data_IF_130725880371
#
_entry.id   IF_130725880371
#
_cell.length_a   1.000
_cell.length_b   1.000
_cell.length_c   1.000
_cell.angle_alpha   90.00
_cell.angle_beta   90.00
_cell.angle_gamma   90.00
#
_symmetry.space_group_name_H-M   'P 1'
#
loop_
_entity.id
_entity.type
_entity.pdbx_description
1 polymer ?
#
# COMPACT_ATOMS: atom_id res chain seq x y z
N UNK A 1 -54.56 -1.59 -8.63
CA UNK A 1 -53.15 -2.40 -9.49
C UNK A 1 -52.05 -1.28 -9.37
N UNK A 2 -52.01 0.16 -9.29
CA UNK A 2 -50.52 0.59 -9.86
C UNK A 2 -49.37 0.06 -8.35
N UNK A 3 -49.89 0.04 -7.34
CA UNK A 3 -49.28 -0.18 -6.19
C UNK A 3 -48.43 -1.59 -6.08
N UNK A 4 -48.97 -2.51 -6.54
CA UNK A 4 -48.30 -3.79 -6.61
C UNK A 4 -47.10 -3.65 -7.87
N UNK A 5 -47.24 -2.89 -8.72
CA UNK A 5 -46.34 -2.47 -10.08
C UNK A 5 -45.23 -2.00 -9.66
N UNK A 6 -45.20 -1.21 -8.54
CA UNK A 6 -44.12 -0.59 -7.87
C UNK A 6 -43.26 -1.27 -6.62
N UNK A 7 -43.89 -2.42 -6.54
CA UNK A 7 -43.19 -3.30 -5.71
C UNK A 7 -42.21 -4.53 -6.11
N UNK A 8 -43.10 -4.76 -6.88
CA UNK A 8 -42.11 -5.55 -8.15
C UNK A 8 -40.98 -4.87 -8.94
N UNK A 9 -41.37 -4.07 -9.29
CA UNK A 9 -40.24 -3.11 -10.10
C UNK A 9 -38.66 -3.03 -8.92
N UNK A 10 -39.21 -2.75 -7.76
CA UNK A 10 -38.27 -2.25 -6.98
C UNK A 10 -37.58 -3.89 -6.15
N UNK A 11 -38.25 -5.28 -6.18
CA UNK A 11 -37.89 -6.22 -5.45
C UNK A 11 -36.75 -6.46 -7.11
N UNK A 12 -37.28 -6.16 -8.94
CA UNK A 12 -36.34 -6.94 -9.82
C UNK A 12 -34.70 -5.99 -9.65
N UNK A 13 -35.28 -4.55 -9.29
CA UNK A 13 -34.35 -3.73 -9.26
C UNK A 13 -33.08 -4.23 -8.45
N UNK A 14 -33.62 -4.43 -6.67
CA UNK A 14 -32.74 -5.15 -5.52
C UNK A 14 -32.02 -6.38 -6.37
N UNK A 15 -32.73 -7.34 -7.17
CA UNK A 15 -31.91 -8.03 -7.64
C UNK A 15 -31.13 -8.80 -8.84
N UNK A 16 -31.20 -7.29 -9.39
CA UNK A 16 -30.61 -6.74 -10.78
C UNK A 16 -29.48 -6.30 -9.88
N UNK A 17 -29.29 -5.46 -9.37
CA UNK A 17 -28.39 -4.72 -7.96
C UNK A 17 -27.11 -5.78 -7.27
N UNK A 18 -28.20 -6.49 -7.23
CA UNK A 18 -27.39 -7.85 -6.35
C UNK A 18 -26.38 -8.93 -7.32
N UNK A 19 -27.15 -8.61 -8.37
CA UNK A 19 -26.21 -9.52 -9.82
C UNK A 19 -25.66 -9.22 -10.59
N UNK A 20 -25.55 -7.68 -10.49
CA UNK A 20 -24.19 -6.57 -10.99
C UNK A 20 -23.30 -6.46 -9.78
N UNK A 21 -23.53 -6.91 -8.81
CA UNK A 21 -22.71 -6.37 -7.34
C UNK A 21 -21.50 -7.48 -7.54
N UNK A 22 -22.42 -8.85 -7.38
CA UNK A 22 -21.92 -9.84 -7.40
C UNK A 22 -20.79 -10.51 -8.47
N UNK A 23 -21.09 -9.89 -9.48
CA UNK A 23 -20.10 -10.31 -11.06
C UNK A 23 -19.24 -9.25 -10.90
N UNK A 24 -19.42 -8.24 -10.07
CA UNK A 24 -17.94 -6.66 -10.26
C UNK A 24 -16.82 -6.89 -9.02
N UNK A 25 -17.85 -7.50 -7.60
CA UNK A 25 -17.25 -7.43 -6.49
C UNK A 25 -16.02 -9.00 -6.34
N UNK A 26 -16.05 -9.72 -6.82
CA UNK A 26 -15.30 -10.86 -6.38
C UNK A 26 -15.12 -11.32 -5.40
N UNK A 27 -16.00 -11.11 -4.32
CA UNK A 27 -15.70 -10.93 -2.89
C UNK A 27 -16.55 -12.26 -2.64
N UNK A 28 -15.87 -13.43 -1.69
CA UNK A 28 -16.69 -14.67 -1.07
C UNK A 28 -17.10 -13.93 0.45
N UNK A 29 -18.32 -14.39 0.44
CA UNK A 29 -19.68 -14.52 1.42
C UNK A 29 -18.99 -14.40 2.91
N UNK A 30 -17.30 -15.00 2.68
CA UNK A 30 -17.45 -14.89 4.17
C UNK A 30 -16.57 -14.06 4.63
N UNK A 31 -16.25 -13.15 3.81
CA UNK A 31 -15.57 -11.71 4.30
C UNK A 31 -16.05 -10.55 4.76
N UNK A 32 -17.94 -10.87 4.51
CA UNK A 32 -18.85 -9.74 5.18
C UNK A 32 -19.05 -10.03 6.39
N UNK A 33 -19.04 -11.14 6.83
CA UNK A 33 -19.44 -11.94 8.01
C UNK A 33 -18.11 -11.56 9.20
N UNK A 34 -16.98 -10.92 9.14
CA UNK A 34 -16.47 -11.10 9.99
C UNK A 34 -16.11 -9.30 9.56
N UNK A 35 -16.21 -8.80 8.81
CA UNK A 35 -16.29 -7.29 8.70
C UNK A 35 -17.52 -6.33 9.73
N UNK A 36 -18.63 -7.24 9.56
CA UNK A 36 -20.07 -6.81 9.95
C UNK A 36 -19.56 -7.13 11.40
N UNK A 37 -19.02 -8.41 12.24
CA UNK A 37 -18.82 -8.47 13.44
C UNK A 37 -18.03 -7.40 14.09
N UNK A 38 -17.13 -7.04 13.25
CA UNK A 38 -15.89 -6.16 13.61
C UNK A 38 -16.70 -4.99 13.99
N UNK A 39 -17.53 -4.51 12.97
CA UNK A 39 -17.86 -3.02 13.19
C UNK A 39 -19.34 -3.02 13.78
N UNK A 40 -20.03 -3.98 14.51
CA UNK A 40 -20.98 -4.10 15.42
C UNK A 40 -20.46 -4.18 17.03
N UNK A 41 -19.36 -4.60 17.08
CA UNK A 41 -18.47 -4.58 18.54
C UNK A 41 -18.13 -3.45 19.49
N UNK A 42 -17.78 -2.65 17.87
CA UNK A 42 -17.13 -1.20 18.92
C UNK A 42 -18.31 -0.12 19.22
N UNK A 43 -19.65 -0.51 18.71
CA UNK A 43 -20.69 0.18 19.63
C UNK A 43 -21.74 0.25 20.91
N UNK A 44 -21.57 -0.48 21.98
CA UNK A 44 -21.80 -0.82 22.75
C UNK A 44 -20.75 -0.94 23.92
N UNK A 45 -20.70 -0.01 24.75
CA UNK A 45 -20.78 0.43 26.51
C UNK A 45 -19.92 1.59 26.20
N UNK A 46 -20.91 2.61 26.39
CA UNK A 46 -20.57 3.97 27.36
C UNK A 46 -21.56 3.79 28.58
N UNK A 47 -20.71 4.27 29.56
CA UNK A 47 -21.81 3.86 30.76
C UNK A 47 -21.55 3.05 32.40
N UNK A 48 -20.94 3.34 32.74
CA UNK A 48 -20.85 3.44 34.27
C UNK A 48 -19.88 3.19 35.30
N UNK A 49 -19.36 4.28 36.14
CA UNK A 49 -18.90 4.76 37.47
C UNK A 49 -18.87 3.42 38.34
N UNK A 50 -18.19 2.30 38.97
CA UNK A 50 -17.59 2.88 40.47
C UNK A 50 -16.72 1.70 40.84
N UNK A 51 -16.28 1.88 41.37
CA UNK A 51 -15.55 0.96 42.89
C UNK A 51 -14.55 -0.02 42.27
N UNK A 52 -13.40 -0.20 42.99
CA UNK A 52 -12.71 -1.76 43.39
C UNK A 52 -12.08 -2.51 43.15
N UNK A 53 -10.80 -2.31 43.08
CA UNK A 53 -9.61 -3.41 43.50
C UNK A 53 -10.10 -4.80 42.70
N UNK A 54 -8.66 -4.94 42.15
CA UNK A 54 -7.99 -6.10 40.94
C UNK A 54 -7.46 -5.79 40.08
N UNK A 55 -6.26 -6.03 40.31
CA UNK A 55 -5.42 -6.45 39.18
C UNK A 55 -5.53 -7.99 38.92
N UNK A 56 -5.96 -8.36 37.70
CA UNK A 56 -6.15 -9.80 37.25
C UNK A 56 -5.31 -9.35 35.42
N UNK A 57 -4.58 -9.65 35.52
CA UNK A 57 -3.90 -10.04 34.32
C UNK A 57 -4.34 -11.37 33.50
N UNK A 58 -5.15 -11.71 33.34
CA UNK A 58 -5.90 -12.79 32.14
C UNK A 58 -4.78 -12.21 30.72
N UNK A 59 -4.18 -12.91 30.53
CA UNK A 59 -3.45 -13.00 29.30
C UNK A 59 -4.45 -14.03 27.96
N UNK A 60 -5.53 -13.69 27.44
CA UNK A 60 -5.84 -14.29 26.45
C UNK A 60 -4.51 -14.58 25.47
N UNK A 61 -4.19 -15.57 25.66
CA UNK A 61 -3.54 -17.03 24.53
C UNK A 61 -4.53 -16.59 23.53
N UNK A 62 -4.33 -16.04 22.31
CA UNK A 62 -4.44 -16.79 20.93
C UNK A 62 -4.75 -18.19 20.63
N UNK A 63 -5.61 -19.29 20.06
CA UNK A 63 -5.77 -20.01 19.82
C UNK A 63 -4.90 -20.02 17.92
N UNK A 64 -3.97 -20.23 18.26
CA UNK A 64 -3.04 -20.36 16.69
C UNK A 64 -3.75 -22.04 16.55
N UNK A 65 -4.61 -21.72 15.49
CA UNK A 65 -5.20 -22.63 14.76
C UNK A 65 -4.21 -23.06 13.60
N UNK A 66 -3.22 -24.06 13.60
CA UNK A 66 -2.42 -24.68 12.66
C UNK A 66 -2.72 -24.12 11.72
N UNK A 67 -1.11 -23.17 10.73
CA UNK A 67 -1.38 -22.71 9.41
C UNK A 67 -0.92 -24.48 8.99
N UNK A 68 -1.85 -24.63 8.07
CA UNK A 68 -1.58 -25.92 7.79
C UNK A 68 -0.31 -25.71 6.69
N UNK A 69 0.71 -26.16 6.57
CA UNK A 69 2.04 -26.05 6.18
C UNK A 69 1.74 -26.87 4.79
N UNK A 70 2.11 -25.71 3.79
CA UNK A 70 2.18 -26.01 2.04
C UNK A 70 3.31 -26.54 2.06
N UNK A 71 3.30 -28.17 1.87
CA UNK A 71 4.44 -29.34 1.62
C UNK A 71 4.76 -28.09 -0.35
N UNK A 72 6.30 -27.14 0.21
CA UNK A 72 6.71 -27.10 -1.33
C UNK A 72 8.19 -28.07 -1.13
N UNK A 73 7.74 -29.21 -2.03
CA UNK A 73 8.48 -30.11 -2.42
C UNK A 73 9.91 -30.23 -2.61
N UNK A 74 10.76 -30.49 -2.00
CA UNK A 74 12.00 -31.27 -2.89
C UNK A 74 12.53 -30.59 -4.24
N UNK A 75 14.11 -29.47 -3.76
CA UNK A 75 15.46 -29.66 -4.48
C UNK A 75 15.76 -28.24 -3.67
N UNK A 76 17.11 -28.88 -3.36
CA UNK A 76 18.23 -28.10 -2.77
C UNK A 76 18.12 -26.17 -2.49
N UNK A 77 18.52 -25.72 -1.56
CA UNK A 77 18.23 -24.25 -0.81
C UNK A 77 19.24 -23.86 -1.96
N UNK A 78 18.45 -23.55 -3.27
CA UNK A 78 19.29 -22.01 -3.73
C UNK A 78 18.60 -21.44 -3.20
N UNK A 79 20.15 -20.24 -3.16
CA UNK A 79 19.22 -18.82 -2.05
C UNK A 79 18.20 -18.08 -2.49
N UNK A 80 17.14 -17.85 -1.53
CA UNK A 80 16.38 -16.65 -1.99
C UNK A 80 16.26 -15.66 -3.04
N UNK A 81 15.86 -16.53 -3.85
CA UNK A 81 15.90 -15.46 -5.33
C UNK A 81 15.64 -13.83 -5.00
N UNK A 82 15.95 -12.75 -4.85
CA UNK A 82 15.87 -11.31 -4.65
C UNK A 82 14.83 -11.19 -5.79
N UNK A 83 13.58 -10.09 -5.37
CA UNK A 83 12.54 -9.74 -6.34
C UNK A 83 13.37 -9.26 -7.75
N UNK A 84 14.52 -8.44 -7.60
CA UNK A 84 15.23 -8.31 -9.06
C UNK A 84 15.22 -9.40 -9.80
N UNK A 85 15.86 -10.56 -8.95
CA UNK A 85 16.55 -11.94 -9.55
C UNK A 85 15.11 -12.71 -10.60
N UNK A 86 13.84 -12.74 -9.48
CA UNK A 86 12.63 -13.28 -10.31
C UNK A 86 12.19 -12.53 -11.62
N UNK A 87 12.28 -10.84 -11.08
CA UNK A 87 11.69 -9.92 -12.34
C UNK A 87 12.68 -10.40 -14.11
N UNK A 88 11.81 -10.59 -15.00
CA UNK A 88 12.55 -10.33 -16.36
C UNK A 88 12.61 -8.89 -16.26
N UNK A 89 13.66 -8.21 -15.73
CA UNK A 89 13.99 -6.41 -15.80
C UNK A 89 14.52 -6.13 -17.28
N UNK A 90 14.95 -7.49 -18.24
CA UNK A 90 15.15 -6.90 -19.41
C UNK A 90 13.78 -6.41 -20.60
N UNK A 91 12.78 -7.17 -20.09
CA UNK A 91 11.81 -6.84 -20.87
C UNK A 91 11.34 -5.71 -20.33
N UNK A 92 11.78 -4.91 -19.35
CA UNK A 92 10.46 -3.68 -19.10
C UNK A 92 11.62 -2.42 -19.54
N UNK A 93 10.97 -1.20 -20.05
CA UNK A 93 11.61 0.12 -20.61
C UNK A 93 12.81 0.37 -19.56
N UNK A 94 13.63 0.73 -19.72
CA UNK A 94 14.92 1.02 -18.49
C UNK A 94 15.08 2.79 -19.16
N UNK A 95 15.40 3.50 -17.46
CA UNK A 95 15.76 4.88 -18.06
C UNK A 95 16.60 4.70 -16.70
N UNK A 96 18.12 5.57 -17.14
CA UNK A 96 18.66 6.11 -16.36
C UNK A 96 18.66 7.64 -15.86
N UNK A 97 18.32 7.34 -14.05
CA UNK A 97 17.97 8.82 -13.67
C UNK A 97 19.06 8.65 -12.07
N UNK A 98 19.38 9.88 -11.71
CA UNK A 98 19.73 10.44 -10.17
C UNK A 98 18.42 10.16 -9.31
N UNK A 99 18.99 9.21 -8.92
CA UNK A 99 17.47 9.31 -7.26
C UNK A 99 18.31 10.02 -5.95
N UNK A 100 17.87 10.68 -5.26
CA UNK A 100 18.21 11.25 -3.96
C UNK A 100 17.04 10.73 -2.94
N UNK A 101 17.22 10.65 -1.74
CA UNK A 101 16.23 10.08 -0.20
C UNK A 101 15.66 11.19 0.41
N UNK A 102 14.58 11.65 0.88
CA UNK A 102 13.54 12.38 1.36
C UNK A 102 12.87 12.39 2.29
N UNK A 103 12.29 13.06 3.23
CA UNK A 103 11.29 12.44 4.32
C UNK A 103 10.11 13.83 4.41
N UNK A 104 9.35 13.05 5.51
CA UNK A 104 8.06 14.31 5.24
C UNK A 104 8.91 15.64 5.83
N UNK A 105 9.87 15.31 6.69
CA UNK A 105 10.05 15.93 7.88
C UNK A 105 10.36 18.17 6.93
N UNK A 106 11.15 19.09 8.00
CA UNK A 106 10.92 20.43 7.45
C UNK A 106 12.34 20.62 6.68
N UNK A 107 13.08 19.29 7.25
CA UNK A 107 14.40 19.89 6.15
C UNK A 107 14.04 18.77 4.62
N UNK A 108 12.95 18.72 4.35
CA UNK A 108 12.73 18.22 2.95
C UNK A 108 11.75 19.12 2.58
N UNK A 109 10.54 19.00 3.43
CA UNK A 109 9.31 19.69 2.42
C UNK A 109 8.75 21.40 3.20
N UNK A 110 9.70 21.91 4.27
CA UNK A 110 9.82 23.09 4.92
C UNK A 110 8.44 22.76 6.09
N UNK A 111 7.74 21.63 6.35
CA UNK A 111 6.14 21.32 7.25
C UNK A 111 6.95 20.40 8.10
N UNK A 112 5.81 21.31 9.26
CA UNK A 112 6.44 20.38 10.80
C UNK A 112 4.64 19.31 11.01
N UNK A 113 5.26 18.36 11.82
CA UNK A 113 3.79 17.55 12.10
C UNK A 113 2.34 18.01 12.35
N UNK A 114 2.94 19.30 12.94
CA UNK A 114 1.41 19.53 13.10
C UNK A 114 0.59 21.00 11.95
N UNK A 115 1.24 20.43 10.50
CA UNK A 115 1.02 21.32 9.58
C UNK A 115 -0.10 20.69 9.10
N UNK A 116 -1.36 21.16 8.25
CA UNK A 116 -2.75 20.21 7.75
C UNK A 116 -1.77 19.41 6.70
N UNK A 117 -0.81 19.89 6.21
CA UNK A 117 -0.69 19.46 4.70
C UNK A 117 1.09 18.38 4.37
N UNK A 118 1.44 18.31 5.91
CA UNK A 118 2.77 17.24 6.44
C UNK A 118 2.03 15.89 6.07
N UNK A 119 3.21 15.26 5.35
CA UNK A 119 3.02 14.00 4.88
C UNK A 119 2.23 13.67 3.67
N UNK A 120 1.81 14.80 3.13
CA UNK A 120 0.61 15.11 1.91
C UNK A 120 1.25 14.91 0.74
N UNK A 121 1.39 14.14 -0.30
CA UNK A 121 1.85 14.35 -1.80
C UNK A 121 1.38 15.32 -2.84
N UNK A 122 1.74 15.25 -3.94
CA UNK A 122 1.42 15.96 -4.80
C UNK A 122 0.06 15.54 -5.52
N UNK A 123 0.00 14.39 -5.54
CA UNK A 123 -1.05 13.39 -5.86
C UNK A 123 -2.38 13.72 -4.76
N UNK A 124 -1.97 13.99 -3.60
CA UNK A 124 -2.82 13.54 -2.66
C UNK A 124 -3.08 12.88 -1.88
N UNK A 125 -2.06 11.53 -1.72
CA UNK A 125 -1.68 10.48 -1.52
C UNK A 125 -1.24 10.97 -0.07
N UNK A 126 -0.88 9.92 1.33
CA UNK A 126 0.11 10.00 2.14
C UNK A 126 1.21 9.53 1.43
N UNK A 127 2.40 10.17 2.29
CA UNK A 127 4.14 9.39 1.76
C UNK A 127 3.77 7.93 2.16
N UNK A 128 4.29 7.16 1.94
CA UNK A 128 4.20 5.76 2.33
C UNK A 128 5.93 4.96 1.79
N UNK A 129 6.32 4.31 3.02
CA UNK A 129 7.39 3.51 2.42
C UNK A 129 6.78 1.54 2.85
N UNK A 130 6.26 1.16 2.00
CA UNK A 130 5.95 -0.16 1.50
C UNK A 130 6.33 -0.99 0.59
N UNK A 131 6.11 -1.90 0.54
CA UNK A 131 6.66 -2.82 -1.04
C UNK A 131 6.14 -1.58 -1.98
N UNK A 132 5.03 -1.33 -1.99
CA UNK A 132 5.54 0.05 -2.85
C UNK A 132 5.58 1.44 -2.26
N UNK A 133 6.73 1.87 -1.91
CA UNK A 133 6.90 3.26 -1.42
C UNK A 133 6.15 4.54 -2.81
N UNK A 134 6.10 5.57 -1.75
CA UNK A 134 5.74 7.11 -2.76
C UNK A 134 6.80 7.35 -2.98
N UNK A 135 7.40 7.84 -4.75
CA UNK A 135 8.16 8.75 -4.70
C UNK A 135 7.79 9.69 -5.37
N UNK A 136 8.80 10.88 -5.82
CA UNK A 136 8.90 12.24 -6.28
C UNK A 136 9.73 12.13 -7.37
N UNK A 137 9.40 12.48 -8.68
CA UNK A 137 9.30 12.27 -10.01
C UNK A 137 9.39 14.11 -10.98
N UNK A 138 9.84 13.79 -11.92
CA UNK A 138 9.43 15.27 -13.01
C UNK A 138 8.34 14.64 -13.71
N UNK A 139 6.98 14.83 -13.76
CA UNK A 139 5.65 14.56 -14.17
C UNK A 139 5.67 14.08 -16.06
N UNK A 140 6.23 15.09 -16.43
CA UNK A 140 6.63 15.24 -17.76
C UNK A 140 7.65 13.92 -18.25
N UNK A 141 7.80 13.09 -17.49
CA UNK A 141 9.13 12.27 -17.63
C UNK A 141 8.20 10.84 -17.27
N UNK A 142 7.63 11.05 -15.78
CA UNK A 142 6.92 10.18 -15.46
C UNK A 142 5.50 10.61 -15.10
N UNK A 143 4.45 10.36 -15.41
CA UNK A 143 2.95 10.76 -15.27
C UNK A 143 3.04 10.41 -13.84
N UNK A 144 2.00 10.67 -12.48
CA UNK A 144 1.40 10.78 -11.45
C UNK A 144 0.90 9.29 -11.72
N UNK A 145 1.31 7.91 -10.88
CA UNK A 145 0.71 6.76 -10.71
C UNK A 145 1.85 5.73 -11.39
N UNK A 146 2.81 5.72 -12.15
CA UNK A 146 4.02 5.05 -12.69
C UNK A 146 4.22 4.74 -11.65
N UNK A 147 4.76 3.23 -12.14
CA UNK A 147 5.40 2.09 -10.98
C UNK A 147 6.43 1.99 -11.93
N UNK A 148 7.54 2.29 -10.68
CA UNK A 148 9.06 2.30 -11.30
C UNK A 148 9.51 0.73 -10.45
N UNK A 149 10.39 -0.16 -10.65
CA UNK A 149 10.94 -0.97 -10.12
C UNK A 149 12.90 -0.32 -10.13
N UNK A 150 12.89 0.14 -8.48
CA UNK A 150 14.05 0.86 -8.23
C UNK A 150 15.36 0.01 -7.72
N UNK A 151 16.22 -0.25 -8.40
CA UNK A 151 17.28 -1.15 -7.56
C UNK A 151 17.12 -0.81 -5.88
N UNK A 152 17.99 -1.49 -5.27
CA UNK A 152 17.95 -1.14 -3.56
C UNK A 152 16.80 -0.93 -2.89
N UNK A 153 15.86 -0.34 -3.21
CA UNK A 153 14.46 0.55 -2.66
C UNK A 153 12.88 -0.63 -2.78
N UNK A 154 13.62 -1.24 -4.26
CA UNK A 154 11.97 -1.77 -4.04
C UNK A 154 11.33 -1.13 -5.61
N UNK A 155 9.60 -1.09 -5.02
CA UNK A 155 8.57 -0.74 -6.00
C UNK A 155 8.69 0.58 -5.24
N UNK A 156 8.88 1.78 -6.46
CA UNK A 156 8.48 3.31 -6.51
C UNK A 156 6.92 3.59 -7.49
N UNK A 157 6.09 4.27 -6.39
CA UNK A 157 4.57 4.78 -7.29
C UNK A 157 5.15 6.84 -7.19
N UNK A 158 5.11 6.97 -8.71
CA UNK A 158 4.79 8.38 -8.71
C UNK A 158 3.98 8.98 -8.08
N UNK A 159 3.95 9.72 -7.38
CA UNK A 159 2.74 10.54 -6.29
C UNK A 159 3.23 11.65 -6.08
N UNK A 160 4.50 12.06 -5.65
CA UNK A 160 4.96 13.34 -5.44
C UNK A 160 5.87 14.39 -6.65
N UNK A 161 5.93 15.79 -6.42
CA UNK A 161 6.72 16.70 -7.02
C UNK A 161 7.50 17.23 -6.36
N UNK A 162 8.91 17.10 -6.91
CA UNK A 162 10.04 18.15 -6.03
C UNK A 162 10.17 19.78 -6.99
N UNK A 163 10.58 20.93 -5.89
CA UNK A 163 10.82 21.53 -6.77
C UNK A 163 12.11 21.39 -7.74
N UNK A 164 13.45 21.24 -7.09
CA UNK A 164 14.16 20.49 -7.57
C UNK A 164 14.27 19.52 -8.27
N UNK A 165 13.31 18.70 -8.50
CA UNK A 165 12.97 17.20 -9.09
C UNK A 165 12.71 17.26 -10.52
N UNK A 166 13.48 17.21 -11.38
CA UNK A 166 13.47 17.87 -12.97
C UNK A 166 14.23 16.83 -13.91
N UNK A 167 13.78 16.58 -15.16
CA UNK A 167 14.39 15.72 -16.03
C UNK A 167 14.34 14.28 -15.24
N UNK A 168 15.46 13.73 -15.25
CA UNK A 168 15.81 12.34 -14.92
C UNK A 168 16.14 12.14 -13.21
N UNK A 169 15.32 12.75 -12.53
CA UNK A 169 15.74 12.74 -10.99
C UNK A 169 14.72 12.32 -10.76
N UNK A 170 15.36 11.38 -9.20
CA UNK A 170 13.61 10.43 -8.58
C UNK A 170 14.67 11.27 -6.93
N UNK A 171 12.99 11.09 -6.02
CA UNK A 171 13.21 11.84 -4.81
C UNK A 171 12.81 10.14 -4.16
N UNK A 172 13.27 9.99 -2.80
CA UNK A 172 12.82 8.55 -2.59
C UNK A 172 12.31 8.38 -1.31
N UNK A 173 11.13 8.46 -0.93
CA UNK A 173 10.55 8.47 0.19
C UNK A 173 11.49 7.87 1.59
N UNK A 174 11.54 7.94 2.77
CA UNK A 174 12.19 7.37 3.56
C UNK A 174 11.58 8.34 5.13
N UNK A 175 10.83 7.31 6.46
CA UNK A 175 10.26 7.65 6.95
C UNK A 175 11.23 8.73 7.79
N UNK A 176 12.44 8.52 8.04
CA UNK A 176 13.40 9.16 8.87
C UNK A 176 14.55 9.87 8.04
N UNK A 177 15.40 10.47 8.92
CA UNK A 177 16.39 11.44 7.89
C UNK A 177 17.78 10.33 8.28
N UNK A 178 17.70 9.10 9.38
CA UNK A 178 18.83 8.08 9.94
C UNK A 178 18.40 7.10 8.24
N UNK A 179 17.29 6.99 8.29
CA UNK A 179 17.11 6.20 6.95
C UNK A 179 17.76 6.32 5.47
N UNK A 180 17.40 7.54 5.48
CA UNK A 180 18.15 8.03 4.21
C UNK A 180 19.47 8.08 4.17
N UNK A 181 19.83 8.13 5.13
CA UNK A 181 21.90 8.38 5.31
C UNK A 181 22.32 6.73 5.41
N UNK A 182 21.68 5.73 6.40
CA UNK A 182 21.80 4.38 6.31
C UNK A 182 21.43 3.40 5.71
N UNK A 183 20.27 3.26 4.84
CA UNK A 183 20.04 2.36 3.82
C UNK A 183 19.77 3.07 2.43
N UNK A 184 19.90 4.69 2.04
CA UNK A 184 20.40 5.71 0.96
C UNK A 184 21.62 6.28 0.57
N UNK A 185 21.82 7.13 -0.31
CA UNK A 185 22.49 8.13 -0.17
C UNK A 185 21.89 8.85 -2.21
N UNK A 186 22.69 9.76 -2.44
CA UNK A 186 22.81 9.78 -3.59
C UNK A 186 23.83 9.39 -5.17
N UNK A 187 22.71 8.25 -5.61
CA UNK A 187 23.44 7.34 -6.63
C UNK A 187 22.70 7.57 -8.16
N UNK A 188 23.49 7.29 -9.41
CA UNK A 188 22.90 7.55 -10.37
C UNK A 188 22.51 5.89 -11.06
N UNK A 189 21.51 5.71 -11.02
CA UNK A 189 21.19 4.02 -11.84
C UNK A 189 20.05 4.34 -12.90
N UNK A 190 20.26 2.80 -12.87
CA UNK A 190 18.94 2.51 -14.04
C UNK A 190 17.51 2.02 -13.24
N UNK A 191 16.54 2.49 -13.37
CA UNK A 191 15.37 2.20 -12.90
C UNK A 191 14.58 1.38 -13.99
N UNK A 192 13.33 0.41 -14.15
CA UNK A 192 12.64 0.09 -14.61
C UNK A 192 11.08 -0.03 -15.07
N UNK A 193 10.75 0.66 -16.00
CA UNK A 193 9.16 1.21 -15.64
C UNK A 193 8.20 -0.14 -15.95
N UNK A 194 7.78 -0.33 -14.81
CA UNK A 194 7.07 -1.83 -14.68
C UNK A 194 5.27 -1.37 -14.93
N UNK A 195 4.78 -0.22 -15.19
CA UNK A 195 3.71 0.16 -15.32
C UNK A 195 3.72 1.45 -15.77
N UNK A 196 3.16 2.34 -17.09
CA UNK A 196 2.83 3.77 -16.97
C UNK A 196 1.79 4.34 -16.52
N UNK A 197 2.19 5.60 -15.60
CA UNK A 197 0.88 6.07 -14.48
C UNK A 197 -0.02 6.76 -16.05
N UNK A 198 -1.89 7.48 -15.03
CA UNK A 198 -2.44 7.65 -15.78
C UNK A 198 -2.61 8.97 -15.32
N UNK A 199 -2.18 9.46 -14.30
CA UNK A 199 -1.75 10.83 -14.04
C UNK A 199 -2.71 11.31 -12.79
N UNK A 200 -3.25 10.49 -12.23
CA UNK A 200 -4.12 9.94 -11.08
C UNK A 200 -3.25 8.82 -10.64
N UNK A 201 -3.37 9.14 -8.91
CA UNK A 201 -3.24 8.02 -7.81
C UNK A 201 -3.89 8.58 -6.68
N UNK A 202 -4.71 7.68 -6.17
CA UNK A 202 -5.68 7.35 -5.06
C UNK A 202 -4.97 6.44 -3.48
N UNK A 203 -5.52 7.01 -2.56
CA UNK A 203 -5.32 6.04 -1.72
C UNK A 203 -5.58 4.84 -1.47
N UNK A 204 -6.24 4.21 -2.03
CA UNK A 204 -6.68 3.08 -2.54
C UNK A 204 -6.27 2.33 -3.00
N UNK A 205 -6.23 2.75 -4.46
CA UNK A 205 -5.32 2.09 -4.97
C UNK A 205 -3.90 1.82 -4.82
N UNK A 206 -2.98 2.57 -3.94
CA UNK A 206 -1.87 2.45 -3.34
C UNK A 206 -1.75 1.52 -2.02
N UNK A 207 -3.20 1.42 -1.24
CA UNK A 207 -3.52 0.28 -0.83
C UNK A 207 -3.48 -0.94 -1.31
N UNK A 208 -4.17 -1.19 -2.07
CA UNK A 208 -4.39 -2.54 -3.05
C UNK A 208 -3.41 -2.78 -3.47
N UNK A 209 -2.13 -1.91 -4.12
CA UNK A 209 -0.78 -2.53 -4.37
C UNK A 209 -0.10 -3.39 -3.74
N UNK A 210 0.05 -2.75 -2.15
CA UNK A 210 0.60 -3.22 -0.78
C UNK A 210 0.05 -4.20 -0.54
N UNK A 211 -1.15 -4.48 -0.67
CA UNK A 211 -1.95 -6.03 -0.56
C UNK A 211 -2.08 -6.67 -1.46
N UNK A 212 -0.85 -6.57 -2.64
CA UNK A 212 -0.85 -7.70 -3.10
C UNK A 212 -0.06 -9.16 -2.30
N UNK A 213 -0.90 -10.10 -2.57
CA UNK A 213 -0.67 -11.42 -1.83
C UNK A 213 0.75 -12.15 -2.49
N UNK A 214 0.42 -11.84 -3.80
CA UNK A 214 2.02 -12.49 -4.11
C UNK A 214 2.92 -12.14 -4.27
N UNK A 215 3.26 -10.48 -3.42
CA UNK A 215 4.31 -10.25 -3.67
C UNK A 215 4.72 -10.14 -1.73
N UNK A 216 3.67 -10.20 -0.72
CA UNK A 216 3.86 -10.07 0.39
C UNK A 216 4.70 -11.61 0.96
N UNK A 217 5.59 -11.92 0.15
CA UNK A 217 6.75 -12.90 1.02
C UNK A 217 8.23 -11.95 0.83
N UNK A 218 7.76 -11.13 -0.19
CA UNK A 218 9.38 -10.39 -0.16
C UNK A 218 9.30 -8.72 0.40
N UNK A 219 8.13 -8.58 1.06
CA UNK A 219 7.93 -7.75 1.40
C UNK A 219 9.04 -7.48 3.01
N UNK A 220 9.29 -8.44 3.70
CA UNK A 220 10.43 -8.31 4.79
C UNK A 220 11.81 -8.32 4.15
N UNK A 221 11.81 -8.47 3.14
CA UNK A 221 13.35 -8.34 2.32
C UNK A 221 13.36 -6.99 1.89
N UNK A 222 12.53 -6.36 1.31
CA UNK A 222 12.25 -4.69 0.97
C UNK A 222 12.13 -3.58 2.42
N UNK A 223 11.93 -3.76 3.07
CA UNK A 223 11.36 -3.07 4.23
C UNK A 223 12.19 -3.79 5.75
N UNK A 224 13.01 -3.43 6.04
CA UNK A 224 13.40 -3.81 7.29
C UNK A 224 13.24 -3.29 8.64
N UNK A 225 12.77 -4.41 9.35
CA UNK A 225 12.06 -4.04 10.39
C UNK A 225 13.46 -3.14 11.50
#
# INVERSE_FOLDING_TARGET
MKKHTKIVFLILFVLAFYSTFSNISNLSLTDWDEWIAAKFHKESLDGAEMNGKGVDLDTKSLNIKNAQQTYVSSSTVEAVQTLAETLDLSSYPKHTVTATGYTAGFESTGKNPGHPQYGITYSGVNVKRDLYSTIAADLSVFPIGTVLFIPDYGYGVVADIGGAIKGDKLDLYFPTVTDVFEQWGKKTLDVYVIEKGDGSLTEIELIKLNENESLQVFRSQMIPN
#
